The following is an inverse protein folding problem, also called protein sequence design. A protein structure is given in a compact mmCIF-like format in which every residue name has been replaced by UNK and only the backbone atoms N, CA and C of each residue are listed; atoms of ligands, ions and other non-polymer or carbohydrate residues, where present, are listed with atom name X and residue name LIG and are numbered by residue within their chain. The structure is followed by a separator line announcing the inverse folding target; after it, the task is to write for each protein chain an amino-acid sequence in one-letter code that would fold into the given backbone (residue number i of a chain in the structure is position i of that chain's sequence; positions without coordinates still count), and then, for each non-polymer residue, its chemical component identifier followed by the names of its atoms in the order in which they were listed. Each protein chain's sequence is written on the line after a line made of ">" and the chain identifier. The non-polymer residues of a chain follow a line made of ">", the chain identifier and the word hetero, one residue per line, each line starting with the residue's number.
data_IF_372448833674
#
_entry.id   IF_372448833674
#
_cell.length_a   1.000
_cell.length_b   1.000
_cell.length_c   1.000
_cell.angle_alpha   90.00
_cell.angle_beta   90.00
_cell.angle_gamma   90.00
#
_symmetry.space_group_name_H-M   'P 1'
#
loop_
_entity.id
_entity.type
_entity.pdbx_description
1 polymer ?
#
# COMPACT_ATOMS: atom_id res chain seq x y z
N UNK A 1 15.52 -18.20 76.16
CA UNK A 1 15.68 -18.77 74.87
C UNK A 1 14.60 -19.26 73.93
N UNK A 2 13.59 -19.03 74.66
CA UNK A 2 12.10 -19.65 73.40
C UNK A 2 11.70 -18.57 72.85
N UNK A 3 12.04 -17.21 73.40
CA UNK A 3 11.06 -16.23 72.63
C UNK A 3 12.47 -15.69 71.69
N UNK A 4 13.34 -15.94 71.83
CA UNK A 4 14.49 -15.69 70.77
C UNK A 4 14.55 -16.11 69.20
N UNK A 5 14.30 -17.81 69.94
CA UNK A 5 13.90 -18.86 68.65
C UNK A 5 12.77 -18.20 67.55
N UNK A 6 11.45 -18.29 68.54
CA UNK A 6 10.25 -17.81 68.05
C UNK A 6 10.29 -16.42 67.12
N UNK A 7 11.50 -15.55 67.78
CA UNK A 7 11.34 -14.16 67.20
C UNK A 7 12.52 -14.75 65.88
N UNK A 8 13.47 -15.22 65.75
CA UNK A 8 14.52 -15.81 64.69
C UNK A 8 13.45 -16.69 63.84
N UNK A 9 12.70 -17.46 64.21
CA UNK A 9 11.89 -18.16 63.40
C UNK A 9 11.26 -17.19 62.47
N UNK A 10 9.77 -16.57 63.26
CA UNK A 10 8.72 -15.40 62.32
C UNK A 10 10.05 -14.80 61.06
N UNK A 11 10.94 -14.37 61.56
CA UNK A 11 11.89 -13.60 60.83
C UNK A 11 12.36 -14.21 59.74
N UNK A 12 13.01 -15.69 59.68
CA UNK A 12 12.95 -16.52 58.76
C UNK A 12 11.81 -16.80 57.74
N UNK A 13 10.78 -16.72 57.99
CA UNK A 13 9.75 -17.13 57.55
C UNK A 13 9.51 -15.89 56.70
N UNK A 14 9.23 -14.34 57.55
CA UNK A 14 8.89 -13.33 56.56
C UNK A 14 10.14 -13.14 55.42
N UNK A 15 11.41 -13.84 55.57
CA UNK A 15 12.16 -13.47 54.73
C UNK A 15 12.08 -13.93 53.13
N UNK A 16 11.76 -15.22 53.59
CA UNK A 16 11.34 -16.43 52.91
C UNK A 16 10.28 -16.29 52.17
N UNK A 17 9.00 -15.78 52.44
CA UNK A 17 8.04 -15.15 52.32
C UNK A 17 7.83 -13.95 50.95
N UNK A 18 8.96 -12.93 51.71
CA UNK A 18 9.51 -12.01 50.52
C UNK A 18 10.26 -12.08 49.12
N UNK A 19 11.02 -13.34 49.59
CA UNK A 19 12.14 -13.75 48.63
C UNK A 19 11.04 -14.43 47.46
N UNK A 20 10.11 -15.38 47.91
CA UNK A 20 8.91 -16.31 47.28
C UNK A 20 7.94 -14.97 46.38
N UNK A 21 7.54 -13.87 46.94
CA UNK A 21 6.81 -12.43 46.50
C UNK A 21 7.56 -12.30 45.18
N UNK A 22 8.92 -11.71 45.67
CA UNK A 22 9.89 -11.18 44.96
C UNK A 22 10.38 -11.99 43.36
N UNK A 23 10.32 -13.10 43.48
CA UNK A 23 10.57 -14.50 42.55
C UNK A 23 9.47 -14.70 41.72
N UNK A 24 8.03 -14.55 42.18
CA UNK A 24 6.75 -14.58 41.85
C UNK A 24 6.71 -13.05 40.60
N UNK A 25 6.71 -12.04 41.04
CA UNK A 25 6.87 -10.87 40.75
C UNK A 25 8.00 -10.98 39.16
N UNK A 26 8.99 -11.17 39.81
CA UNK A 26 9.86 -11.24 38.58
C UNK A 26 9.40 -12.57 37.53
N UNK A 27 9.23 -13.71 37.50
CA UNK A 27 8.66 -14.52 36.36
C UNK A 27 7.06 -14.09 35.79
N UNK A 28 6.43 -12.82 36.84
CA UNK A 28 5.21 -13.09 35.88
C UNK A 28 5.82 -11.42 34.86
N UNK A 29 6.67 -10.94 35.44
CA UNK A 29 7.04 -9.69 34.57
C UNK A 29 7.83 -10.01 33.31
N UNK A 30 8.62 -11.51 33.38
CA UNK A 30 9.30 -12.14 32.48
C UNK A 30 8.27 -12.58 31.40
N UNK A 31 7.41 -13.42 32.09
CA UNK A 31 6.68 -14.01 30.79
C UNK A 31 5.47 -12.65 30.44
N UNK A 32 4.94 -11.60 30.87
CA UNK A 32 4.43 -10.75 30.11
C UNK A 32 5.15 -9.86 29.27
N UNK A 33 6.60 -9.94 29.81
CA UNK A 33 7.35 -9.15 28.59
C UNK A 33 7.77 -9.63 27.56
N UNK A 34 7.57 -11.29 27.52
CA UNK A 34 8.29 -12.07 26.82
C UNK A 34 6.95 -12.16 25.61
N UNK A 35 5.47 -12.30 26.42
CA UNK A 35 4.62 -12.35 25.46
C UNK A 35 4.26 -11.84 24.74
N UNK A 36 4.49 -10.12 25.45
CA UNK A 36 4.38 -8.93 24.41
C UNK A 36 5.35 -8.72 23.14
N UNK A 37 6.67 -9.42 22.95
CA UNK A 37 7.83 -9.35 22.27
C UNK A 37 7.01 -10.63 21.32
N UNK A 38 7.08 -11.76 21.44
CA UNK A 38 6.39 -12.72 20.60
C UNK A 38 4.86 -12.15 19.63
N UNK A 39 4.15 -11.33 20.35
CA UNK A 39 3.11 -10.85 19.57
C UNK A 39 2.99 -9.96 18.54
N UNK A 40 4.35 -8.93 18.90
CA UNK A 40 4.55 -7.61 17.91
C UNK A 40 5.46 -8.60 16.36
N UNK A 41 6.02 -9.45 16.69
CA UNK A 41 7.02 -10.28 15.34
C UNK A 41 5.79 -10.59 14.40
N UNK A 42 4.91 -11.05 14.63
CA UNK A 42 3.93 -11.76 13.72
C UNK A 42 2.92 -10.93 13.22
N UNK A 43 2.73 -9.83 13.42
CA UNK A 43 1.90 -8.71 12.52
C UNK A 43 2.66 -7.63 11.52
N UNK A 44 3.98 -8.03 11.70
CA UNK A 44 4.96 -6.61 10.96
C UNK A 44 5.67 -7.93 9.40
N UNK A 45 5.70 -9.21 9.88
CA UNK A 45 5.44 -10.58 8.78
C UNK A 45 3.88 -9.95 7.61
N UNK A 46 2.76 -10.46 8.23
CA UNK A 46 1.49 -10.05 7.46
C UNK A 46 1.60 -9.04 6.87
N UNK A 47 1.81 -7.86 7.66
CA UNK A 47 2.03 -6.40 6.63
C UNK A 47 2.53 -6.78 5.45
N UNK A 48 4.14 -7.02 5.84
CA UNK A 48 4.97 -7.14 4.80
C UNK A 48 4.34 -8.10 3.74
N UNK A 49 4.09 -9.17 3.99
CA UNK A 49 3.10 -9.74 2.88
C UNK A 49 2.16 -9.10 2.43
N UNK A 50 1.53 -8.60 2.80
CA UNK A 50 0.31 -7.92 2.28
C UNK A 50 0.44 -6.28 1.44
N UNK A 51 1.78 -6.19 2.07
CA UNK A 51 2.45 -4.61 0.82
C UNK A 51 3.07 -5.26 -0.17
N UNK A 52 3.63 -6.55 -0.14
CA UNK A 52 4.18 -7.07 -1.89
C UNK A 52 3.27 -7.63 -2.84
N UNK A 53 2.31 -8.17 -2.19
CA UNK A 53 1.18 -8.55 -2.93
C UNK A 53 0.18 -7.89 -3.70
N UNK A 54 0.35 -6.24 -3.03
CA UNK A 54 -0.42 -5.09 -3.70
C UNK A 54 0.63 -4.99 -4.84
N UNK A 55 1.76 -4.41 -4.01
CA UNK A 55 2.72 -3.81 -5.23
C UNK A 55 2.75 -4.80 -6.69
N UNK A 56 2.53 -6.60 -6.31
CA UNK A 56 2.69 -7.14 -8.12
C UNK A 56 1.08 -7.05 -8.56
N UNK A 57 0.26 -6.55 -7.35
CA UNK A 57 -1.34 -6.44 -8.66
C UNK A 57 -1.10 -5.17 -9.18
N UNK A 58 -0.40 -4.00 -8.28
CA UNK A 58 -0.29 -2.83 -9.05
C UNK A 58 0.70 -2.81 -10.67
N UNK A 59 1.61 -3.40 -10.62
CA UNK A 59 2.48 -4.00 -11.85
C UNK A 59 1.92 -4.22 -12.43
N UNK A 60 1.01 -5.78 -12.21
CA UNK A 60 0.79 -6.61 -13.67
C UNK A 60 -0.89 -5.49 -14.45
N UNK A 61 -1.52 -4.63 -13.44
CA UNK A 61 -2.34 -3.70 -13.84
C UNK A 61 -1.61 -2.65 -15.08
N UNK A 62 -0.99 -2.60 -14.70
CA UNK A 62 0.22 -1.50 -15.74
C UNK A 62 0.73 -2.08 -17.00
N UNK A 63 1.38 -3.24 -16.23
CA UNK A 63 1.86 -3.62 -17.68
C UNK A 63 0.52 -4.20 -18.72
N UNK A 64 -0.73 -4.32 -18.36
CA UNK A 64 -1.68 -5.07 -19.33
C UNK A 64 -2.12 -3.70 -20.16
N UNK A 65 -1.95 -2.44 -19.15
CA UNK A 65 -2.67 -0.86 -19.59
C UNK A 65 -1.40 -0.47 -20.71
N UNK A 66 0.15 -0.68 -20.29
CA UNK A 66 0.97 -0.38 -21.52
C UNK A 66 1.14 -1.45 -22.57
N UNK A 67 0.56 -2.62 -22.40
CA UNK A 67 0.13 -3.91 -23.64
C UNK A 67 -0.55 -3.44 -24.64
N UNK A 68 -1.93 -2.83 -24.23
CA UNK A 68 -3.31 -2.32 -24.79
C UNK A 68 -2.66 -0.98 -25.43
N UNK A 69 -1.68 -0.26 -24.87
CA UNK A 69 -1.85 0.98 -25.19
C UNK A 69 -0.40 0.81 -26.82
N UNK A 70 0.07 -0.59 -26.88
CA UNK A 70 0.87 -0.35 -27.64
C UNK A 70 0.99 -1.44 -29.17
N UNK A 71 -0.69 -2.29 -28.85
CA UNK A 71 -1.15 -3.08 -29.71
C UNK A 71 -2.10 -2.77 -30.76
N UNK A 72 -2.66 -1.93 -30.30
CA UNK A 72 -4.07 -1.07 -31.15
C UNK A 72 -4.34 0.40 -31.13
N UNK A 73 -4.17 0.82 -32.35
CA UNK A 73 -4.37 2.75 -32.80
C UNK A 73 -3.63 3.80 -31.50
N UNK A 74 -2.92 3.93 -31.75
CA UNK A 74 -2.11 5.48 -30.81
C UNK A 74 -3.01 6.45 -31.44
N UNK A 75 -4.13 6.33 -31.94
CA UNK A 75 -5.26 7.35 -31.82
C UNK A 75 -5.61 8.51 -30.95
N UNK A 76 -5.69 9.93 -31.07
CA UNK A 76 -6.49 10.47 -29.91
C UNK A 76 -7.71 10.03 -29.41
N UNK A 77 -8.10 10.27 -28.11
CA UNK A 77 -9.26 9.81 -27.91
C UNK A 77 -10.31 11.22 -27.93
N UNK A 78 -11.38 10.96 -27.62
CA UNK A 78 -12.36 11.26 -27.74
C UNK A 78 -12.11 12.78 -26.48
N UNK A 79 -12.90 13.62 -27.10
CA UNK A 79 -12.86 14.72 -26.73
C UNK A 79 -11.32 15.83 -26.22
N UNK A 80 -10.17 14.81 -26.82
CA UNK A 80 -8.75 14.95 -26.19
C UNK A 80 -8.01 16.69 -27.52
N UNK A 81 -7.11 17.26 -26.85
CA UNK A 81 -6.69 18.23 -27.98
C UNK A 81 -6.75 17.44 -29.48
N UNK A 82 -6.66 18.20 -30.57
CA UNK A 82 -6.39 17.67 -31.83
C UNK A 82 -5.72 18.63 -32.84
N UNK A 83 -5.00 17.91 -33.63
CA UNK A 83 -4.34 18.82 -35.22
C UNK A 83 -5.48 18.83 -36.21
N UNK A 84 -5.56 20.33 -36.67
CA UNK A 84 -6.40 20.07 -37.94
C UNK A 84 -5.57 19.63 -38.94
N UNK A 85 -4.30 19.70 -39.26
CA UNK A 85 -3.48 19.96 -40.29
C UNK A 85 -3.24 18.45 -40.90
N UNK A 86 -3.78 18.42 -42.37
CA UNK A 86 -3.53 17.58 -42.85
C UNK A 86 -2.44 17.04 -43.41
N UNK A 87 -1.46 17.48 -43.89
CA UNK A 87 -0.04 17.22 -43.66
C UNK A 87 0.56 16.22 -42.58
N UNK A 88 0.13 16.82 -41.26
CA UNK A 88 0.16 16.47 -40.14
C UNK A 88 -0.09 14.82 -39.80
N UNK A 89 -1.02 15.01 -40.22
CA UNK A 89 -2.08 13.59 -39.96
C UNK A 89 -2.16 12.78 -41.16
N UNK A 90 -1.32 12.87 -42.46
CA UNK A 90 -0.52 12.16 -43.32
C UNK A 90 0.91 11.24 -42.95
N UNK A 91 1.64 12.10 -42.41
CA UNK A 91 3.31 12.11 -42.27
C UNK A 91 2.87 11.12 -40.38
N UNK A 92 1.95 11.46 -39.59
CA UNK A 92 1.85 10.66 -38.23
C UNK A 92 0.56 10.16 -38.46
N UNK A 93 0.18 8.64 -38.26
CA UNK A 93 -1.05 8.34 -38.69
C UNK A 93 -1.87 8.23 -36.51
N UNK A 94 -1.20 8.60 -35.88
CA UNK A 94 -1.54 8.73 -34.04
C UNK A 94 -2.06 9.85 -33.89
N UNK A 95 -1.69 11.06 -35.06
CA UNK A 95 -2.85 12.30 -34.84
C UNK A 95 -3.73 12.17 -35.13
N UNK A 96 -4.20 11.30 -35.73
CA UNK A 96 -6.04 10.90 -36.27
C UNK A 96 -6.85 10.61 -34.94
N UNK A 97 -7.97 11.51 -35.01
CA UNK A 97 -8.78 10.92 -33.55
C UNK A 97 -9.29 9.40 -33.58
N UNK A 98 -9.18 8.85 -32.51
CA UNK A 98 -10.35 7.26 -32.37
C UNK A 98 -11.38 7.07 -33.18
N UNK A 99 -11.91 6.21 -34.35
CA UNK A 99 -13.70 5.83 -34.07
C UNK A 99 -13.62 6.60 -35.35
N UNK A 100 -12.58 6.76 -36.41
CA UNK A 100 -12.70 7.94 -37.37
C UNK A 100 -13.90 8.96 -37.58
N UNK A 101 -13.52 9.86 -35.89
CA UNK A 101 -14.25 10.97 -35.25
C UNK A 101 -13.52 11.93 -35.77
N UNK A 102 -14.25 13.40 -36.31
CA UNK A 102 -13.48 14.49 -36.56
C UNK A 102 -12.98 15.71 -35.86
N UNK A 103 -11.69 15.94 -36.29
CA UNK A 103 -11.37 17.45 -35.08
C UNK A 103 -12.21 18.71 -35.37
N UNK A 104 -12.34 19.03 -34.26
CA UNK A 104 -13.62 20.57 -34.48
C UNK A 104 -12.92 21.53 -34.02
N UNK A 105 -12.57 22.59 -34.01
CA UNK A 105 -12.26 23.84 -33.50
C UNK A 105 -13.19 24.46 -33.19
N UNK A 106 -12.40 25.63 -32.72
CA UNK A 106 -13.21 26.77 -31.82
C UNK A 106 -12.99 27.89 -33.08
N UNK A 107 -14.63 28.91 -33.45
CA UNK A 107 -14.25 29.95 -34.39
C UNK A 107 -12.93 30.59 -34.57
N UNK A 108 -12.40 30.48 -33.77
CA UNK A 108 -11.08 31.62 -33.37
C UNK A 108 -9.77 30.45 -34.04
N UNK A 109 -10.21 29.36 -34.46
CA UNK A 109 -9.30 28.01 -34.86
C UNK A 109 -8.48 27.65 -33.79
N UNK A 110 -8.57 27.89 -32.28
CA UNK A 110 -7.92 27.57 -31.58
C UNK A 110 -8.41 26.46 -30.41
N UNK A 111 -7.86 26.05 -29.62
CA UNK A 111 -8.59 24.57 -28.78
C UNK A 111 -9.51 23.17 -29.78
N UNK A 112 -8.61 23.00 -30.52
CA UNK A 112 -9.22 22.01 -31.33
C UNK A 112 -9.42 20.43 -30.83
N UNK A 113 -10.46 19.76 -30.92
CA UNK A 113 -10.49 18.55 -29.82
C UNK A 113 -11.97 17.76 -31.24
N UNK A 114 -11.12 16.46 -30.52
CA UNK A 114 -11.90 15.22 -31.42
C UNK A 114 -13.51 14.94 -30.94
N UNK A 115 -14.19 15.44 -31.57
CA UNK A 115 -15.49 15.54 -31.92
C UNK A 115 -16.57 14.39 -32.70
N UNK A 116 -17.57 13.58 -32.14
CA UNK A 116 -18.87 12.83 -32.79
C UNK A 116 -18.18 13.38 -34.18
N UNK A 117 -18.28 12.54 -35.39
CA UNK A 117 -19.39 12.91 -36.84
C UNK A 117 -20.44 12.76 -36.79
N UNK A 118 -21.21 14.06 -36.82
CA UNK A 118 -22.94 14.67 -36.55
C UNK A 118 -22.43 14.25 -38.27
N UNK A 119 -23.71 13.20 -38.41
CA UNK A 119 -24.07 12.44 -39.41
C UNK A 119 -25.19 13.36 -40.40
#
# INVERSE_FOLDING_TARGET
>A
MLVIVVVVVAVVVVVVVVVVVVVVVVVVVVVVYFSDWRTEGTRLKRLREMYTLRQHRARRRNRTYRQSAESEDLCIPWRSPCTNDETLKKKYGFLRCCDNMTCKCSFWGSNCRCNARLG
#
